data_IF_415827721703
#
_entry.id   IF_415827721703
#
_cell.length_a   1.000
_cell.length_b   1.000
_cell.length_c   1.000
_cell.angle_alpha   90.00
_cell.angle_beta   90.00
_cell.angle_gamma   90.00
#
_symmetry.space_group_name_H-M   'P 1'
#
loop_
_entity.id
_entity.type
_entity.pdbx_description
1 polymer ?
#
# COMPACT_ATOMS: atom_id res chain seq x y z
N UNK A 1 18.90 9.18 13.43
CA UNK A 1 19.76 8.01 12.74
C UNK A 1 20.05 8.76 11.69
N UNK A 2 20.68 8.44 10.74
CA UNK A 2 21.09 8.64 9.65
C UNK A 2 20.09 7.66 8.48
N UNK A 3 19.11 8.60 7.71
CA UNK A 3 18.05 8.09 6.82
C UNK A 3 18.96 7.18 5.53
N UNK A 4 18.29 6.22 5.02
CA UNK A 4 19.08 5.49 4.45
C UNK A 4 19.46 6.31 2.73
N UNK A 5 19.97 6.14 2.28
CA UNK A 5 20.40 6.37 1.42
C UNK A 5 18.92 6.84 -0.22
N UNK A 6 17.83 5.38 0.45
CA UNK A 6 16.71 5.14 -0.44
C UNK A 6 15.78 6.55 -0.34
N UNK A 7 15.70 7.15 1.03
CA UNK A 7 14.52 7.62 1.31
C UNK A 7 15.03 9.58 1.05
N UNK A 8 13.79 10.31 0.71
CA UNK A 8 14.60 11.87 0.77
C UNK A 8 15.22 12.54 1.68
N UNK A 9 16.35 13.00 1.42
CA UNK A 9 16.98 13.54 2.38
C UNK A 9 16.82 14.36 2.94
N UNK A 10 15.61 14.60 3.52
CA UNK A 10 14.58 15.49 4.27
C UNK A 10 14.78 15.14 5.80
N UNK A 11 14.78 16.70 6.32
CA UNK A 11 14.78 15.78 8.09
C UNK A 11 13.13 15.26 8.68
N UNK A 12 12.02 15.95 8.06
CA UNK A 12 10.72 15.48 8.24
C UNK A 12 10.09 15.34 6.83
N UNK A 13 8.90 14.72 6.99
CA UNK A 13 8.02 14.60 6.39
C UNK A 13 6.64 14.66 7.14
N UNK A 14 6.44 15.99 6.94
CA UNK A 14 5.45 16.14 7.86
C UNK A 14 3.62 16.21 7.30
N UNK A 15 2.56 16.28 7.66
CA UNK A 15 1.29 16.45 7.22
C UNK A 15 1.14 17.99 6.61
N UNK A 16 2.27 18.79 6.46
CA UNK A 16 2.02 20.09 6.21
C UNK A 16 2.40 19.77 4.56
N UNK A 17 3.56 19.05 4.90
CA UNK A 17 4.49 18.91 3.94
C UNK A 17 3.53 18.03 2.37
N UNK A 18 2.92 17.22 3.15
CA UNK A 18 1.83 16.23 2.26
C UNK A 18 0.65 16.61 1.72
N UNK A 19 0.13 17.50 2.46
CA UNK A 19 -1.12 18.99 2.31
C UNK A 19 -0.22 19.43 0.79
N UNK A 20 0.44 20.11 1.15
CA UNK A 20 1.00 21.20 -0.07
C UNK A 20 1.31 20.06 -1.33
N UNK A 21 1.96 19.03 -1.29
CA UNK A 21 2.31 18.19 -2.14
C UNK A 21 0.95 17.85 -2.94
N UNK A 22 0.08 17.49 -1.92
CA UNK A 22 -1.13 16.16 -2.97
C UNK A 22 -1.86 18.08 -3.27
N UNK A 23 -2.01 18.79 -2.84
CA UNK A 23 -2.52 20.11 -3.42
C UNK A 23 -1.97 20.20 -4.84
N UNK A 24 -0.19 20.53 -4.96
CA UNK A 24 0.42 20.84 -5.67
C UNK A 24 -0.14 19.71 -6.86
N UNK A 25 -0.42 18.41 -6.85
CA UNK A 25 -0.20 17.14 -7.74
C UNK A 25 -2.25 17.24 -7.95
N UNK A 26 -3.32 18.06 -7.52
CA UNK A 26 -4.60 17.59 -7.71
C UNK A 26 -4.99 16.29 -6.62
N UNK A 27 -4.25 15.56 -5.80
CA UNK A 27 -4.76 14.82 -5.04
C UNK A 27 -5.81 15.18 -4.20
N UNK A 28 -6.72 14.78 -3.96
CA UNK A 28 -7.64 15.23 -2.98
C UNK A 28 -7.68 14.33 -1.43
N UNK A 29 -7.00 13.25 -1.39
CA UNK A 29 -7.07 12.28 -0.45
C UNK A 29 -5.92 10.71 -0.08
N UNK A 30 -5.44 10.67 0.88
CA UNK A 30 -4.15 9.76 0.92
C UNK A 30 -4.77 8.99 2.29
N UNK A 31 -4.04 7.54 1.59
CA UNK A 31 -4.00 6.34 2.97
C UNK A 31 -2.76 6.48 3.60
N UNK A 32 -2.55 7.21 4.72
CA UNK A 32 -1.25 7.15 5.56
C UNK A 32 -0.72 5.65 5.87
N UNK A 33 0.63 5.21 5.86
CA UNK A 33 1.28 3.73 6.25
C UNK A 33 1.90 4.27 7.12
N UNK A 34 1.64 4.34 8.52
CA UNK A 34 2.71 4.15 9.76
C UNK A 34 4.46 3.76 9.59
N UNK A 35 5.17 3.49 9.54
CA UNK A 35 6.48 2.71 9.22
C UNK A 35 6.66 1.93 10.49
N UNK A 36 6.06 0.49 9.65
CA UNK A 36 5.95 -0.50 10.86
C UNK A 36 7.00 -0.50 12.07
N UNK A 37 8.60 -0.28 10.98
CA UNK A 37 9.57 -0.64 11.97
C UNK A 37 9.87 0.25 12.91
N UNK A 38 9.01 1.28 13.36
CA UNK A 38 9.29 2.87 13.79
C UNK A 38 8.46 1.84 14.98
N UNK A 39 7.34 1.17 15.25
CA UNK A 39 6.63 0.85 16.89
C UNK A 39 5.47 1.50 16.53
N UNK A 40 4.99 0.99 17.52
CA UNK A 40 3.59 1.66 17.75
C UNK A 40 3.20 3.38 17.75
N UNK A 41 4.05 4.25 18.37
CA UNK A 41 4.27 5.49 18.71
C UNK A 41 3.95 6.31 17.01
N UNK A 42 4.60 5.66 16.17
CA UNK A 42 4.20 6.20 14.73
C UNK A 42 2.86 6.19 14.41
N UNK A 43 1.92 5.56 14.89
CA UNK A 43 0.62 5.75 14.24
C UNK A 43 0.00 6.77 14.88
N UNK A 44 0.37 7.82 16.48
CA UNK A 44 0.02 8.80 16.92
C UNK A 44 -0.53 9.80 16.05
N UNK A 45 1.13 10.33 15.23
CA UNK A 45 0.84 11.50 14.05
C UNK A 45 -0.19 10.89 13.42
N UNK A 46 -0.11 9.56 12.73
CA UNK A 46 -0.77 9.60 11.78
C UNK A 46 -2.41 10.11 11.94
N UNK A 47 -2.88 9.31 13.32
CA UNK A 47 -4.25 9.89 14.15
C UNK A 47 -4.00 11.82 13.92
N UNK A 48 -3.20 11.78 14.85
CA UNK A 48 -3.39 13.25 14.75
C UNK A 48 -3.24 14.38 13.58
N UNK A 49 -2.93 13.48 12.45
CA UNK A 49 -3.22 14.31 10.63
C UNK A 49 -4.69 13.82 10.61
N UNK A 50 -5.30 12.53 10.99
CA UNK A 50 -6.54 12.80 10.80
C UNK A 50 -7.58 13.41 11.55
N UNK A 51 -7.12 13.41 12.81
CA UNK A 51 -8.16 14.37 13.76
C UNK A 51 -7.84 16.10 12.90
N UNK A 52 -6.70 16.31 12.77
CA UNK A 52 -6.80 18.05 12.14
C UNK A 52 -7.77 17.64 10.42
N UNK A 53 -7.28 16.64 9.89
CA UNK A 53 -8.16 16.46 8.55
C UNK A 53 -8.39 15.83 8.14
N UNK A 54 -9.78 15.06 8.40
CA UNK A 54 -10.94 13.80 8.53
C UNK A 54 -11.30 13.68 7.27
N UNK A 55 -11.07 14.29 6.16
CA UNK A 55 -11.38 14.67 4.77
C UNK A 55 -10.31 14.33 3.95
N UNK A 56 -9.50 14.40 4.76
CA UNK A 56 -7.93 14.05 3.46
C UNK A 56 -7.39 13.14 4.17
N UNK A 57 -7.34 12.43 4.86
CA UNK A 57 -6.68 11.54 5.22
C UNK A 57 -7.27 10.07 6.22
N UNK A 58 -6.98 8.68 5.52
CA UNK A 58 -6.91 7.62 6.90
C UNK A 58 -5.56 6.68 6.99
N UNK A 59 -6.04 5.33 7.47
CA UNK A 59 -4.92 5.04 8.33
C UNK A 59 -4.90 3.25 7.76
N UNK A 60 -4.11 2.86 7.71
CA UNK A 60 -3.54 1.10 7.50
C UNK A 60 -2.50 1.33 8.37
N UNK A 61 -2.96 1.26 9.87
CA UNK A 61 -1.83 1.44 10.82
C UNK A 61 -1.56 0.23 10.97
N UNK A 62 -0.86 -0.22 12.03
CA UNK A 62 0.16 -1.57 12.71
C UNK A 62 0.25 -1.77 13.96
N UNK A 63 0.36 -3.04 14.69
CA UNK A 63 0.81 -2.77 16.11
C UNK A 63 1.45 -4.10 16.49
N UNK A 64 2.12 -4.34 17.54
CA UNK A 64 3.00 -5.49 17.51
C UNK A 64 1.75 -6.94 18.04
N UNK A 65 2.09 -7.71 16.55
CA UNK A 65 1.35 -8.81 16.99
C UNK A 65 1.31 -9.78 17.54
N UNK A 66 2.26 -9.46 18.78
CA UNK A 66 3.30 -10.61 19.75
C UNK A 66 2.34 -9.99 20.99
N UNK A 67 2.05 -9.04 20.99
CA UNK A 67 0.96 -8.48 22.12
C UNK A 67 0.42 -9.02 22.92
N UNK A 68 0.26 -9.34 24.21
CA UNK A 68 -0.48 -10.08 24.90
C UNK A 68 -2.08 -9.84 24.80
N UNK A 69 -1.93 -8.19 24.30
CA UNK A 69 -3.46 -7.96 24.20
C UNK A 69 -4.21 -7.63 22.75
N UNK A 70 -3.05 -8.03 21.60
CA UNK A 70 -3.42 -8.41 20.46
C UNK A 70 -4.91 -8.60 20.10
N UNK A 71 -5.91 -9.25 20.32
CA UNK A 71 -7.47 -9.62 20.25
C UNK A 71 -8.35 -8.55 20.57
N UNK A 72 -7.63 -7.98 21.48
CA UNK A 72 -8.61 -6.72 22.09
C UNK A 72 -7.89 -5.29 21.19
N UNK A 73 -7.23 -5.57 20.60
CA UNK A 73 -6.69 -4.37 19.94
C UNK A 73 -7.01 -4.80 18.27
N UNK A 74 -7.28 -5.59 18.15
CA UNK A 74 -7.99 -5.80 16.77
C UNK A 74 -9.80 -5.65 17.08
N UNK A 75 -9.83 -5.67 18.10
CA UNK A 75 -11.70 -5.41 18.53
C UNK A 75 -12.35 -4.18 18.59
N UNK A 76 -11.05 -3.30 19.10
CA UNK A 76 -11.36 -2.10 18.98
C UNK A 76 -10.72 -1.03 18.00
N UNK A 77 -10.30 -1.41 16.75
CA UNK A 77 -8.77 -0.83 15.93
C UNK A 77 -9.97 -0.30 15.74
N UNK A 78 -10.98 -0.16 15.06
CA UNK A 78 -11.68 1.12 14.44
C UNK A 78 -12.41 2.54 15.55
N UNK A 79 -12.01 2.40 16.56
CA UNK A 79 -12.40 3.08 17.97
C UNK A 79 -11.35 4.20 17.73
N UNK A 80 -10.29 3.94 16.46
CA UNK A 80 -8.81 5.03 16.92
C UNK A 80 -9.23 5.86 15.76
N UNK A 81 -8.97 6.82 15.80
CA UNK A 81 -9.67 8.11 14.30
C UNK A 81 -9.12 7.50 13.41
N UNK A 82 -9.74 7.10 12.34
CA UNK A 82 -9.23 7.09 10.98
C UNK A 82 -8.54 5.61 10.64
N UNK A 83 -8.31 4.56 11.77
CA UNK A 83 -8.10 3.52 11.20
C UNK A 83 -8.76 2.34 10.81
N UNK A 84 -9.02 2.09 9.76
CA UNK A 84 -9.12 1.63 8.50
C UNK A 84 -9.12 0.20 8.18
N UNK A 85 -7.55 -0.28 8.58
CA UNK A 85 -7.35 -1.61 8.60
C UNK A 85 -5.61 -1.58 8.96
N UNK A 86 -5.36 -2.68 8.75
CA UNK A 86 -4.17 -3.12 8.93
C UNK A 86 -2.52 -2.93 7.60
N UNK A 87 -1.54 -2.51 7.93
CA UNK A 87 -0.32 -2.52 7.08
C UNK A 87 1.00 -3.03 7.45
N UNK A 88 1.62 -4.39 7.40
CA UNK A 88 2.34 -4.94 7.85
C UNK A 88 3.28 -5.24 6.48
N UNK A 89 4.65 -5.15 6.79
CA UNK A 89 5.92 -5.57 5.88
C UNK A 89 6.55 -6.79 6.05
N UNK A 90 6.81 -7.29 7.36
CA UNK A 90 7.24 -8.72 7.97
C UNK A 90 9.09 -8.98 7.70
N UNK A 91 9.56 -7.90 7.19
CA UNK A 91 11.00 -7.70 6.74
C UNK A 91 11.99 -8.08 8.08
N UNK A 92 11.91 -7.52 9.37
CA UNK A 92 12.40 -8.28 10.69
C UNK A 92 12.79 -9.53 10.63
N UNK A 93 14.21 -10.31 10.98
CA UNK A 93 14.41 -11.86 10.98
C UNK A 93 13.23 -12.67 11.59
N UNK A 94 12.82 -12.26 12.37
CA UNK A 94 12.13 -13.10 13.50
C UNK A 94 10.65 -12.99 12.54
N UNK A 95 10.07 -12.47 12.11
CA UNK A 95 9.20 -12.32 11.00
C UNK A 95 8.83 -12.72 10.07
N UNK A 96 9.91 -13.59 9.43
CA UNK A 96 9.54 -14.46 8.64
C UNK A 96 9.42 -15.52 8.58
N UNK A 97 9.25 -16.08 9.46
CA UNK A 97 8.56 -17.34 9.43
C UNK A 97 6.57 -16.98 9.68
N UNK A 98 6.17 -15.89 9.83
CA UNK A 98 4.83 -15.74 9.93
C UNK A 98 4.06 -15.80 8.59
N UNK A 99 4.87 -15.89 7.91
CA UNK A 99 4.18 -16.16 6.97
C UNK A 99 3.25 -18.00 6.30
N UNK A 100 4.18 -18.47 7.45
CA UNK A 100 4.21 -19.72 7.03
C UNK A 100 4.24 -20.73 8.14
N UNK A 101 4.36 -20.64 9.00
CA UNK A 101 4.44 -21.19 10.32
C UNK A 101 3.01 -21.31 11.68
N UNK A 102 1.89 -20.54 10.85
CA UNK A 102 0.67 -20.32 11.71
C UNK A 102 0.61 -19.55 12.64
N UNK A 103 1.76 -18.80 13.16
CA UNK A 103 1.78 -17.95 14.64
C UNK A 103 0.92 -16.70 14.05
N UNK A 104 0.36 -16.66 12.84
CA UNK A 104 -0.73 -15.26 12.85
C UNK A 104 -2.05 -15.85 11.99
N UNK A 105 -2.33 -17.42 12.52
CA UNK A 105 -3.90 -17.54 12.05
C UNK A 105 -5.04 -17.60 12.70
N UNK A 106 -4.71 -16.61 13.90
CA UNK A 106 -5.82 -15.78 14.59
C UNK A 106 -5.90 -14.30 14.27
N UNK A 107 -4.66 -13.70 13.65
CA UNK A 107 -5.05 -12.41 12.95
C UNK A 107 -6.08 -12.78 11.86
N UNK A 108 -5.44 -13.33 10.93
CA UNK A 108 -6.24 -13.54 9.75
C UNK A 108 -7.91 -13.80 9.76
N UNK A 109 -7.62 -14.90 11.01
CA UNK A 109 -9.55 -14.84 11.21
C UNK A 109 -10.01 -13.88 12.16
N UNK A 110 -9.09 -13.17 13.15
CA UNK A 110 -10.01 -11.86 13.33
C UNK A 110 -9.98 -10.65 12.56
N UNK A 111 -9.45 -10.85 12.11
CA UNK A 111 -9.28 -9.52 10.43
C UNK A 111 -10.67 -9.70 9.59
N UNK A 112 -10.96 -11.06 9.05
CA UNK A 112 -11.90 -11.19 8.53
C UNK A 112 -13.19 -10.94 9.07
N UNK A 113 -13.36 -11.98 10.30
CA UNK A 113 -14.15 -11.28 11.58
C UNK A 113 -14.70 -10.50 11.46
N UNK A 114 -13.82 -9.49 11.78
CA UNK A 114 -13.70 -8.19 11.49
C UNK A 114 -14.21 -7.23 10.74
N UNK A 115 -14.28 -7.41 9.65
CA UNK A 115 -14.34 -6.66 7.95
C UNK A 115 -13.10 -6.02 7.78
N UNK A 116 -11.74 -6.59 8.33
CA UNK A 116 -10.96 -5.31 8.29
C UNK A 116 -10.17 -5.60 7.11
N UNK A 117 -9.22 -4.57 6.44
CA UNK A 117 -8.21 -4.91 5.02
C UNK A 117 -7.12 -4.86 5.69
N UNK A 118 -6.24 -5.82 5.12
CA UNK A 118 -4.60 -5.96 5.17
C UNK A 118 -4.08 -5.64 3.76
N UNK A 119 -3.34 -4.62 3.98
CA UNK A 119 -2.06 -4.27 3.19
C UNK A 119 -0.61 -5.30 3.81
N UNK A 120 -0.21 -6.14 2.68
CA UNK A 120 1.59 -6.69 2.59
C UNK A 120 1.74 -6.46 2.02
N UNK A 121 3.65 -6.35 2.56
CA UNK A 121 4.67 -6.07 1.70
C UNK A 121 5.05 -7.75 0.99
N UNK A 122 4.61 -7.79 0.39
CA UNK A 122 4.68 -9.65 0.02
C UNK A 122 5.11 -9.55 -1.22
N UNK A 123 6.30 -9.83 -1.83
CA UNK A 123 7.27 -10.31 -3.19
C UNK A 123 8.23 -11.35 -2.92
N UNK A 124 8.82 -12.28 -3.90
CA UNK A 124 9.66 -12.93 -4.38
C UNK A 124 8.71 -13.91 -3.85
N UNK A 125 9.23 -14.97 -3.01
CA UNK A 125 8.81 -16.21 -2.34
C UNK A 125 7.54 -15.99 -1.42
N UNK A 126 7.72 -14.78 -1.15
CA UNK A 126 6.11 -14.24 0.19
C UNK A 126 4.94 -14.12 -0.84
N UNK A 127 5.12 -14.18 -1.93
CA UNK A 127 4.02 -14.15 -3.30
C UNK A 127 2.63 -15.25 -3.04
N UNK A 128 3.67 -16.56 -2.99
CA UNK A 128 2.85 -17.49 -2.79
C UNK A 128 2.09 -17.85 -1.14
N UNK A 129 3.04 -17.45 -0.47
CA UNK A 129 2.44 -17.55 0.83
C UNK A 129 1.42 -16.51 1.15
N UNK A 130 0.85 -15.27 0.39
CA UNK A 130 0.52 -14.15 0.45
C UNK A 130 -0.70 -15.01 -0.29
N UNK A 131 -1.05 -15.52 -1.61
CA UNK A 131 -2.03 -16.16 -2.07
C UNK A 131 -2.44 -17.50 -0.84
N UNK A 132 -1.77 -18.28 -0.11
CA UNK A 132 -2.49 -19.18 0.35
C UNK A 132 -3.19 -18.99 1.35
N UNK A 133 -2.77 -17.54 2.19
CA UNK A 133 -3.73 -16.84 3.52
C UNK A 133 -4.92 -16.85 2.63
N UNK A 134 -4.97 -15.68 1.39
CA UNK A 134 -6.55 -15.00 0.91
C UNK A 134 -6.91 -16.32 0.45
N UNK A 135 -6.41 -17.54 -0.09
CA UNK A 135 -7.16 -18.11 -0.37
C UNK A 135 -8.29 -19.46 0.79
N UNK A 136 -7.44 -19.40 2.05
CA UNK A 136 -7.75 -19.59 3.49
C UNK A 136 -8.68 -18.83 3.87
N UNK A 137 -8.92 -17.47 3.87
CA UNK A 137 -9.96 -16.53 4.04
C UNK A 137 -10.36 -15.84 3.16
N UNK A 138 -11.61 -16.12 2.55
CA UNK A 138 -12.29 -15.44 1.04
C UNK A 138 -12.78 -14.59 1.83
N UNK A 139 -13.22 -13.99 2.63
CA UNK A 139 -13.79 -12.78 3.52
C UNK A 139 -13.13 -11.34 3.67
N UNK A 140 -11.57 -11.95 3.69
CA UNK A 140 -10.65 -10.88 4.09
C UNK A 140 -9.93 -10.51 3.06
N UNK A 141 -10.96 -9.23 3.19
CA UNK A 141 -9.77 -8.42 1.83
C UNK A 141 -8.59 -8.13 2.01
N UNK A 142 -7.72 -8.39 1.35
CA UNK A 142 -6.16 -7.94 0.83
C UNK A 142 -5.50 -7.38 0.23
N UNK A 143 -4.88 -6.47 0.15
CA UNK A 143 -4.08 -5.93 -0.75
C UNK A 143 -2.13 -5.82 -0.63
N UNK A 144 -1.95 -6.41 -1.83
CA UNK A 144 -0.08 -6.69 -1.83
C UNK A 144 0.44 -5.15 -2.51
N UNK A 145 1.34 -4.57 -1.19
CA UNK A 145 1.71 -3.65 -1.51
C UNK A 145 2.95 -3.32 -2.70
N UNK A 146 3.23 -2.00 -3.45
CA UNK A 146 4.07 -1.76 -4.22
C UNK A 146 4.37 -2.75 -5.55
N UNK A 147 3.13 -2.72 -6.43
CA UNK A 147 3.10 -3.80 -7.22
C UNK A 147 3.14 -5.29 -6.73
N UNK A 148 3.74 -5.78 -5.87
CA UNK A 148 4.03 -6.89 -5.02
C UNK A 148 5.90 -6.89 -5.44
N UNK A 149 6.22 -6.28 -5.08
CA UNK A 149 8.26 -5.93 -5.24
C UNK A 149 8.35 -5.88 -4.09
N UNK A 150 9.75 -6.11 -3.59
CA UNK A 150 10.46 -5.62 -2.57
C UNK A 150 10.93 -4.17 -2.05
N UNK A 151 9.79 -3.04 -2.28
CA UNK A 151 9.92 -2.04 -2.23
C UNK A 151 11.47 -1.46 -3.51
N UNK A 152 11.47 -0.05 -3.17
CA UNK A 152 12.36 1.14 -3.64
C UNK A 152 13.86 0.68 -2.76
N UNK A 153 13.72 -0.34 -2.31
CA UNK A 153 14.98 -0.36 -1.51
C UNK A 153 15.80 -1.95 -1.99
N UNK A 154 15.55 -2.40 -3.16
CA UNK A 154 16.03 -3.94 -3.36
C UNK A 154 17.24 -3.43 -4.41
N UNK A 155 17.22 -2.27 -5.08
CA UNK A 155 18.76 -2.24 -5.77
C UNK A 155 18.00 -2.85 -7.34
N UNK A 156 17.07 -3.93 -7.25
CA UNK A 156 16.91 -4.62 -8.55
C UNK A 156 15.79 -3.45 -9.13
N UNK A 157 15.88 -3.28 -10.44
CA UNK A 157 15.14 -2.55 -11.55
C UNK A 157 15.17 -3.07 -13.16
N UNK A 158 13.98 -2.58 -13.78
CA UNK A 158 13.68 -2.80 -15.02
C UNK A 158 13.74 -4.08 -15.47
N UNK A 159 13.70 -4.98 -16.37
CA UNK A 159 13.36 -6.72 -16.31
C UNK A 159 13.33 -7.39 -15.09
N UNK A 160 14.32 -7.48 -14.54
CA UNK A 160 14.85 -7.76 -13.57
C UNK A 160 14.00 -7.46 -12.06
N UNK A 161 13.29 -6.63 -12.03
CA UNK A 161 12.10 -6.16 -10.87
C UNK A 161 11.22 -6.80 -11.56
N UNK A 162 10.80 -7.74 -12.36
CA UNK A 162 9.41 -7.87 -12.73
C UNK A 162 9.90 -9.55 -13.10
N UNK A 163 11.08 -10.05 -13.00
CA UNK A 163 11.31 -11.59 -13.36
C UNK A 163 10.16 -12.79 -12.70
N UNK A 164 9.47 -12.45 -11.81
CA UNK A 164 8.76 -13.27 -11.23
C UNK A 164 7.03 -12.39 -11.06
N UNK A 165 7.29 -11.60 -12.38
CA UNK A 165 5.36 -11.18 -11.85
C UNK A 165 4.59 -12.08 -12.72
N UNK A 166 4.56 -13.23 -13.39
CA UNK A 166 3.37 -14.35 -13.21
C UNK A 166 3.02 -14.67 -12.34
N UNK A 167 4.31 -15.25 -11.36
CA UNK A 167 3.61 -15.24 -9.52
C UNK A 167 2.48 -14.49 -9.29
N UNK A 168 2.89 -13.09 -9.47
CA UNK A 168 1.85 -12.27 -8.87
C UNK A 168 0.60 -12.15 -9.43
N UNK A 169 0.77 -12.27 -11.44
CA UNK A 169 -0.57 -11.96 -11.93
C UNK A 169 -1.43 -13.52 -11.54
N UNK A 170 -0.69 -14.16 -11.06
CA UNK A 170 -1.65 -15.72 -10.76
C UNK A 170 -2.66 -15.41 -9.55
N UNK A 171 -2.04 -15.13 -8.86
CA UNK A 171 -3.18 -14.35 -7.38
C UNK A 171 -4.35 -13.56 -8.07
N UNK A 172 -4.31 -12.79 -9.05
CA UNK A 172 -6.02 -12.25 -9.48
C UNK A 172 -6.78 -12.59 -9.71
N UNK A 173 -6.95 -13.96 -10.19
CA UNK A 173 -8.29 -15.10 -9.58
C UNK A 173 -8.83 -15.29 -8.09
N UNK A 174 -8.26 -14.48 -7.17
CA UNK A 174 -8.65 -14.71 -6.26
C UNK A 174 -9.45 -13.10 -5.76
N UNK A 175 -11.27 -12.79 -6.10
CA UNK A 175 -11.47 -11.96 -5.95
C UNK A 175 -11.24 -11.10 -4.47
N UNK A 176 -10.94 -11.15 -3.40
CA UNK A 176 -10.49 -10.96 -2.34
C UNK A 176 -9.13 -10.63 -2.09
N UNK A 177 -8.11 -10.01 -3.38
CA UNK A 177 -7.24 -9.63 -3.40
C UNK A 177 -6.81 -8.24 -4.34
N UNK A 178 -6.48 -6.91 -3.87
CA UNK A 178 -6.38 -6.37 -5.18
C UNK A 178 -4.46 -5.93 -5.22
N UNK A 179 -3.92 -4.88 -5.79
CA UNK A 179 -2.58 -4.74 -5.99
C UNK A 179 -2.80 -2.88 -5.71
N UNK A 180 -1.80 -2.61 -4.68
CA UNK A 180 -1.03 -1.03 -4.73
C UNK A 180 -0.06 -0.55 -5.65
N UNK A 181 -0.43 -0.27 -6.84
CA UNK A 181 0.60 -0.13 -8.10
C UNK A 181 1.24 1.23 -7.74
N UNK A 182 1.80 1.11 -6.17
CA UNK A 182 2.83 2.46 -6.06
C UNK A 182 3.83 2.11 -5.65
N UNK A 183 4.82 3.39 -5.73
CA UNK A 183 6.46 3.00 -6.31
C UNK A 183 6.98 2.71 -7.77
N UNK A 184 6.07 2.75 -8.77
CA UNK A 184 6.36 2.60 -10.16
C UNK A 184 7.55 2.85 -10.21
N UNK A 185 8.06 4.10 -10.42
CA UNK A 185 9.26 4.60 -10.67
C UNK A 185 10.66 4.32 -9.96
N UNK A 186 10.61 3.77 -8.82
CA UNK A 186 12.08 2.95 -7.94
C UNK A 186 12.22 1.87 -8.73
N UNK A 187 11.64 1.36 -9.39
CA UNK A 187 11.91 -0.32 -10.29
C UNK A 187 12.28 0.16 -11.39
N UNK A 188 12.73 1.29 -11.98
CA UNK A 188 13.12 1.56 -13.22
C UNK A 188 14.55 2.38 -13.43
N UNK A 189 15.28 2.33 -13.93
CA UNK A 189 16.63 3.18 -13.91
C UNK A 189 16.51 4.02 -15.64
N UNK A 190 15.34 3.89 -16.01
CA UNK A 190 15.16 5.29 -17.23
C UNK A 190 14.73 6.61 -16.57
N UNK A 191 14.93 7.83 -17.42
CA UNK A 191 14.18 8.91 -16.84
C UNK A 191 12.55 8.55 -16.99
N UNK A 192 12.02 9.74 -16.09
CA UNK A 192 10.72 9.90 -16.53
C UNK A 192 10.30 10.14 -17.80
N UNK A 193 9.38 9.00 -18.58
CA UNK A 193 8.73 8.75 -17.82
C UNK A 193 7.82 7.63 -17.48
N UNK A 194 9.57 6.66 -17.38
CA UNK A 194 9.52 5.47 -16.97
C UNK A 194 9.09 4.57 -17.98
N UNK A 195 9.10 4.72 -19.43
CA UNK A 195 8.65 4.19 -20.58
C UNK A 195 8.79 2.45 -20.17
N UNK A 196 9.55 1.97 -19.79
CA UNK A 196 10.46 0.47 -20.11
C UNK A 196 9.79 -0.05 -18.99
N UNK A 197 8.60 0.31 -17.90
CA UNK A 197 8.40 -0.34 -16.69
C UNK A 197 6.09 -0.60 -17.23
N UNK A 198 5.98 0.64 -18.27
CA UNK A 198 4.73 0.88 -18.21
C UNK A 198 4.00 -0.61 -18.96
N UNK A 199 4.37 -1.58 -19.46
CA UNK A 199 3.82 -2.68 -20.24
C UNK A 199 3.78 -3.51 -19.02
N UNK A 200 4.69 -3.76 -17.76
CA UNK A 200 4.48 -4.46 -16.58
C UNK A 200 3.57 -3.83 -15.82
N UNK A 201 3.02 -2.51 -15.82
CA UNK A 201 2.01 -1.99 -15.19
C UNK A 201 0.62 -1.90 -15.79
N UNK A 202 0.58 -2.38 -17.12
CA UNK A 202 -0.84 -2.58 -18.09
C UNK A 202 -0.96 -4.33 -17.63
N UNK A 203 -0.22 -4.71 -17.50
CA UNK A 203 -0.13 -6.40 -17.50
C UNK A 203 -1.06 -6.47 -16.08
N UNK A 204 -0.40 -5.61 -14.81
CA UNK A 204 -0.79 -5.63 -13.65
C UNK A 204 -2.66 -5.22 -13.52
N UNK A 205 -2.46 -4.22 -14.21
CA UNK A 205 -3.67 -3.80 -14.64
C UNK A 205 -5.34 -4.40 -15.32
N UNK A 206 -4.51 -5.02 -16.68
CA UNK A 206 -4.99 -6.16 -17.40
C UNK A 206 -5.82 -7.54 -16.08
N UNK A 207 -5.34 -7.99 -15.28
CA UNK A 207 -5.31 -9.24 -14.40
C UNK A 207 -6.00 -8.60 -13.26
N UNK A 208 -5.84 -7.77 -12.88
CA UNK A 208 -6.47 -7.07 -11.23
C UNK A 208 -8.14 -6.61 -11.45
N UNK A 209 -7.83 -5.97 -12.92
CA UNK A 209 -9.05 -4.52 -13.40
C UNK A 209 -8.89 -3.14 -12.65
N UNK A 210 -9.64 -2.45 -12.65
CA UNK A 210 -9.94 -1.06 -12.27
C UNK A 210 -10.48 -0.99 -10.90
N UNK A 211 -11.13 -1.57 -10.41
CA UNK A 211 -11.88 -1.99 -8.83
C UNK A 211 -10.83 -2.71 -7.81
N UNK A 212 -9.53 -3.44 -8.32
CA UNK A 212 -8.06 -3.94 -7.63
C UNK A 212 -7.14 -3.41 -7.61
N UNK A 213 -7.07 -2.12 -8.48
CA UNK A 213 -5.93 -1.73 -9.06
C UNK A 213 -5.74 -0.17 -8.11
N UNK A 214 -4.47 -0.06 -7.50
CA UNK A 214 -5.17 1.31 -6.00
C UNK A 214 -3.13 1.97 -6.60
N UNK A 215 -3.45 3.26 -7.12
CA UNK A 215 -2.45 4.10 -7.34
C UNK A 215 -2.21 4.47 -5.56
N UNK A 216 -0.99 4.88 -5.89
CA UNK A 216 -0.14 5.37 -4.62
C UNK A 216 1.24 5.95 -4.87
N UNK A 217 1.71 6.79 -4.23
CA UNK A 217 3.33 7.10 -4.51
C UNK A 217 4.44 6.51 -3.88
N UNK A 218 4.45 5.89 -2.46
CA UNK A 218 5.51 5.67 -1.97
C UNK A 218 6.35 7.24 -1.82
N UNK A 219 6.10 8.27 -1.65
CA UNK A 219 6.50 9.43 -1.57
C UNK A 219 7.77 9.84 -1.41
N UNK A 220 8.13 9.08 0.40
CA UNK A 220 9.17 9.56 0.75
C UNK A 220 10.44 8.23 0.02
N UNK A 221 10.38 7.79 -0.85
CA UNK A 221 11.70 7.05 -1.88
C UNK A 221 11.55 7.16 -2.76
N UNK A 222 10.40 8.19 -3.80
CA UNK A 222 10.17 8.58 -4.94
C UNK A 222 11.74 9.34 -5.55
N UNK A 223 12.04 8.71 -6.65
CA UNK A 223 13.34 9.40 -6.92
C UNK A 223 12.83 10.88 -8.42
N UNK A 224 11.61 10.77 -7.97
CA UNK A 224 10.81 12.37 -9.03
C UNK A 224 9.77 12.91 -7.69
N UNK A 225 9.06 13.81 -8.81
CA UNK A 225 8.56 14.54 -7.82
C UNK A 225 7.13 13.76 -7.53
N UNK A 226 6.45 14.64 -6.47
CA UNK A 226 4.80 13.81 -6.26
C UNK A 226 3.87 13.84 -7.69
N UNK A 227 4.03 14.86 -8.01
CA UNK A 227 3.37 15.63 -9.52
C UNK A 227 4.10 14.85 -10.42
N UNK A 228 4.57 14.14 -11.03
CA UNK A 228 5.34 13.02 -11.72
C UNK A 228 4.76 11.63 -11.41
N UNK A 229 4.92 11.07 -9.84
CA UNK A 229 3.87 10.39 -9.77
C UNK A 229 2.62 9.95 -9.90
N UNK A 230 2.22 11.16 -9.77
CA UNK A 230 0.60 11.19 -10.38
C UNK A 230 0.28 11.18 -12.57
N UNK A 231 1.42 12.33 -12.88
CA UNK A 231 1.33 12.52 -14.42
C UNK A 231 1.62 11.24 -14.94
N UNK A 232 2.61 10.19 -14.21
CA UNK A 232 2.83 9.16 -15.18
C UNK A 232 1.84 8.23 -15.20
N UNK A 233 0.57 8.11 -14.39
CA UNK A 233 -0.41 7.33 -14.37
C UNK A 233 -1.95 8.02 -15.02
N UNK A 234 -1.49 9.27 -14.51
CA UNK A 234 -2.93 10.23 -15.30
C UNK A 234 -2.64 10.66 -17.00
N UNK A 235 -1.13 11.00 -17.56
CA UNK A 235 -0.92 11.38 -18.89
C UNK A 235 0.11 10.31 -19.72
N UNK A 236 0.65 9.96 -19.06
CA UNK A 236 1.71 9.13 -19.38
C UNK A 236 1.39 7.47 -19.78
N UNK A 237 0.12 6.84 -19.31
CA UNK A 237 -0.33 5.65 -19.80
C UNK A 237 -1.27 5.46 -20.16
N UNK A 238 -1.33 5.73 -21.71
CA UNK A 238 -2.39 6.10 -22.93
C UNK A 238 -3.71 5.12 -22.93
N UNK A 239 -3.45 4.07 -22.11
CA UNK A 239 -4.66 2.94 -21.90
C UNK A 239 -5.55 3.13 -20.50
N UNK A 240 -4.74 3.66 -19.71
CA UNK A 240 -5.57 4.05 -18.65
C UNK A 240 -6.29 5.35 -18.41
N UNK A 241 -7.52 5.25 -18.59
CA UNK A 241 -8.59 6.36 -19.08
C UNK A 241 -10.17 6.47 -18.49
N UNK A 242 -10.45 7.11 -18.61
CA UNK A 242 -12.20 7.10 -18.40
C UNK A 242 -12.36 7.08 -17.05
N UNK A 243 -13.62 5.89 -16.74
CA UNK A 243 -14.32 5.31 -15.97
C UNK A 243 -12.03 4.59 -14.94
N UNK A 244 -11.48 3.80 -15.94
CA UNK A 244 -10.31 2.49 -15.41
C UNK A 244 -9.33 3.95 -14.86
N UNK A 245 -9.48 5.07 -15.01
CA UNK A 245 -8.45 6.00 -14.36
C UNK A 245 -8.93 6.48 -13.38
N UNK A 246 -10.15 6.77 -13.03
CA UNK A 246 -11.05 7.33 -11.83
C UNK A 246 -11.08 6.50 -10.90
N UNK A 247 -10.77 5.17 -10.98
CA UNK A 247 -11.32 3.65 -10.28
C UNK A 247 -9.47 3.47 -9.82
N UNK A 248 -8.61 3.49 -10.59
CA UNK A 248 -7.34 3.22 -10.62
C UNK A 248 -7.07 4.43 -9.57
N UNK A 249 -6.91 6.20 -9.59
CA UNK A 249 -6.82 6.93 -8.71
C UNK A 249 -7.05 7.37 -7.75
N UNK A 250 -7.95 6.76 -7.36
CA UNK A 250 -8.92 6.80 -5.99
C UNK A 250 -10.36 6.25 -5.90
N UNK A 251 -10.78 6.19 -6.40
CA UNK A 251 -12.32 5.40 -6.32
C UNK A 251 -12.04 3.83 -5.71
N UNK A 252 -11.56 3.34 -6.12
CA UNK A 252 -11.23 1.90 -5.96
C UNK A 252 -10.71 1.87 -4.61
N UNK A 253 -9.78 2.06 -4.22
CA UNK A 253 -9.47 2.08 -2.81
C UNK A 253 -9.91 2.56 -1.77
N UNK A 254 -10.83 3.93 -2.26
CA UNK A 254 -12.05 4.48 -1.03
C UNK A 254 -13.18 3.23 -0.74
N UNK A 255 -13.75 2.89 -2.11
CA UNK A 255 -14.08 1.36 -2.16
C UNK A 255 -13.59 0.17 -1.45
N UNK A 256 -12.82 -0.29 -1.53
CA UNK A 256 -11.85 -1.16 -1.58
C UNK A 256 -11.72 -1.32 0.48
N UNK A 257 -11.41 -0.14 0.90
CA UNK A 257 -11.39 0.45 2.42
C UNK A 257 -12.41 0.62 3.22
N UNK A 258 -13.78 0.39 2.66
CA UNK A 258 -14.81 0.91 2.83
C UNK A 258 -14.93 2.48 3.71
N UNK A 259 -14.01 3.61 2.92
CA UNK A 259 -13.67 4.64 3.94
C UNK A 259 -14.56 5.92 3.75
N UNK A 260 -15.61 6.20 4.52
CA UNK A 260 -16.91 7.11 4.55
C UNK A 260 -15.91 8.12 4.48
N UNK A 261 -15.38 8.74 3.58
CA UNK A 261 -14.90 9.92 3.54
C UNK A 261 -15.93 11.18 4.09
N UNK A 262 -15.74 12.43 5.09
CA UNK A 262 -16.83 13.60 5.58
C UNK A 262 -16.34 14.56 3.53
N UNK A 263 -17.70 14.94 3.93
CA UNK A 263 -17.57 15.76 3.11
C UNK A 263 -16.53 16.95 3.19
N UNK A 264 -15.62 17.57 2.62
CA UNK A 264 -15.10 19.60 3.13
C UNK A 264 -15.59 19.45 3.79
N UNK A 265 -15.33 20.39 4.85
CA UNK A 265 -15.43 21.58 6.07
C UNK A 265 -15.71 22.53 4.85
#
# INVERSE_FOLDING_TARGET
>A
GKMSAHHRQIPTYSVDDALAEMASAGVDCAVIHPPSALGEAVNVLAVEAVRKHPDKFCILGHFDLQSPDRENIVAHWRERPGMLGFRFTFNQPHQKSWWTDGSLDWFWAACEKGGYRVGLLASGKNIAAFGKIAERHPGLKMHIDHLGRGGGGSGVKDDAAFADLPDMLALAKLPNVGVKMSGAPSYSSHPYPYKNIHGYLRQIFEAFGPDRSFWGTDVTRMPCSYRQCVTMFTEELPWLKGRDLERVMGGAIVDWLGWKRPSAA
#
